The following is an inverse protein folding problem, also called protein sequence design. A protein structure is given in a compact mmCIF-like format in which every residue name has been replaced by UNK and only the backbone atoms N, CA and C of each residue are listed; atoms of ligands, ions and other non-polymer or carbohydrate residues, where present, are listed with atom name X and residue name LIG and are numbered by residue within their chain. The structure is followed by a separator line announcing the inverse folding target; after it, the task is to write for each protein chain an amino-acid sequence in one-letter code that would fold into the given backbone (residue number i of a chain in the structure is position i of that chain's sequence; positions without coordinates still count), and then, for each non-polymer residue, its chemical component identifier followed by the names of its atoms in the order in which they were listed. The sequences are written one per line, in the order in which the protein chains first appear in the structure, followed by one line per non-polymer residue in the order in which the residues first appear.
data_IF_814025104106
#
_entry.id   IF_814025104106
#
_cell.length_a   1.000
_cell.length_b   1.000
_cell.length_c   1.000
_cell.angle_alpha   90.00
_cell.angle_beta   90.00
_cell.angle_gamma   90.00
#
_symmetry.space_group_name_H-M   'P 1'
#
loop_
_entity.id
_entity.type
_entity.pdbx_description
1 polymer ?
#
# COMPACT_ATOMS: atom_id res chain seq x y z
N UNK A 1 -7.78 8.76 -15.95
CA UNK A 1 -7.65 8.43 -14.17
C UNK A 1 -6.70 6.77 -14.25
N UNK A 2 -5.53 6.53 -14.09
CA UNK A 2 -5.01 5.71 -13.98
C UNK A 2 -4.72 4.83 -12.78
N UNK A 3 -5.28 3.97 -12.71
CA UNK A 3 -5.13 3.04 -11.60
C UNK A 3 -4.09 2.19 -11.77
N UNK A 4 -3.10 2.50 -11.01
CA UNK A 4 -1.97 1.92 -11.18
C UNK A 4 -1.44 0.65 -10.27
N UNK A 5 -1.74 -0.96 -11.04
CA UNK A 5 -1.31 -2.13 -11.09
C UNK A 5 0.50 -2.12 -10.90
N UNK A 6 0.97 -1.93 -9.70
CA UNK A 6 2.76 -1.35 -10.25
C UNK A 6 3.39 -3.20 -10.64
N UNK A 7 2.66 -3.95 -10.61
CA UNK A 7 3.63 -5.26 -10.79
C UNK A 7 4.04 -5.45 -12.16
N UNK A 8 3.32 -4.83 -13.44
CA UNK A 8 3.30 -4.88 -14.89
C UNK A 8 4.57 -3.98 -15.14
N UNK A 9 4.40 -2.67 -14.52
CA UNK A 9 5.22 -1.52 -14.85
C UNK A 9 6.55 -2.01 -14.43
N UNK A 10 6.92 -2.61 -12.99
CA UNK A 10 7.60 -3.40 -12.48
C UNK A 10 8.72 -4.44 -13.10
N UNK A 11 7.89 -5.35 -13.77
CA UNK A 11 8.08 -6.82 -14.58
C UNK A 11 9.27 -5.86 -16.13
N UNK A 12 8.34 -5.22 -16.37
CA UNK A 12 8.80 -4.62 -17.71
C UNK A 12 9.84 -3.45 -17.54
N UNK A 13 10.35 -2.87 -16.25
CA UNK A 13 11.09 -2.07 -16.05
C UNK A 13 12.57 -3.09 -15.84
N UNK A 14 12.20 -4.12 -15.07
CA UNK A 14 13.48 -5.03 -14.51
C UNK A 14 13.52 -6.08 -15.45
N UNK A 15 12.97 -6.73 -16.42
CA UNK A 15 12.99 -7.59 -17.33
C UNK A 15 12.69 -8.68 -16.59
N UNK A 16 11.92 -8.91 -15.20
CA UNK A 16 12.07 -9.83 -14.58
C UNK A 16 10.31 -10.50 -14.47
N UNK A 17 10.75 -12.33 -14.18
CA UNK A 17 9.35 -12.75 -14.34
C UNK A 17 8.05 -12.80 -13.78
N UNK A 18 6.81 -12.75 -13.97
CA UNK A 18 5.82 -12.51 -13.37
C UNK A 18 5.44 -13.06 -11.84
N UNK A 19 6.08 -14.69 -12.44
CA UNK A 19 5.70 -15.34 -10.99
C UNK A 19 6.99 -14.92 -9.92
N UNK A 20 7.81 -14.52 -10.40
CA UNK A 20 9.06 -14.00 -9.42
C UNK A 20 8.42 -12.57 -9.22
N UNK A 21 8.03 -11.90 -9.26
CA UNK A 21 7.57 -10.31 -8.92
C UNK A 21 6.51 -10.77 -7.81
N UNK A 22 4.96 -11.15 -8.31
CA UNK A 22 3.98 -11.87 -7.52
C UNK A 22 4.44 -12.33 -5.90
N UNK A 23 5.72 -13.24 -6.42
CA UNK A 23 5.79 -14.41 -5.04
C UNK A 23 7.11 -13.64 -4.17
N UNK A 24 7.60 -12.22 -4.74
CA UNK A 24 8.40 -11.12 -3.92
C UNK A 24 7.90 -10.05 -3.58
N UNK A 25 6.57 -9.55 -4.42
CA UNK A 25 6.27 -8.52 -3.96
C UNK A 25 5.06 -8.11 -2.94
N UNK A 26 4.01 -9.86 -3.25
CA UNK A 26 3.15 -10.02 -2.30
C UNK A 26 2.87 -11.16 -1.55
N UNK A 27 4.21 -11.90 -1.68
CA UNK A 27 4.64 -13.22 -0.67
C UNK A 27 5.71 -12.68 0.32
N UNK A 28 6.77 -12.36 -0.02
CA UNK A 28 8.24 -12.67 0.68
C UNK A 28 8.27 -11.21 1.44
N UNK A 29 7.38 -10.31 1.26
CA UNK A 29 7.77 -9.43 1.92
C UNK A 29 6.43 -9.90 3.53
N UNK A 30 6.68 -10.91 3.33
CA UNK A 30 5.42 -11.25 4.50
C UNK A 30 6.67 -12.55 5.33
N UNK A 31 7.61 -12.78 4.78
CA UNK A 31 8.12 -13.99 5.09
C UNK A 31 9.60 -14.42 5.41
N UNK A 32 10.52 -13.26 4.67
CA UNK A 32 11.55 -13.31 4.78
C UNK A 32 12.65 -12.10 5.20
N UNK A 33 12.02 -10.73 5.71
CA UNK A 33 12.52 -9.69 6.08
C UNK A 33 12.48 -10.02 7.67
N UNK A 34 13.94 -10.39 8.28
CA UNK A 34 13.94 -10.81 9.67
C UNK A 34 13.96 -8.92 10.42
N UNK A 35 13.06 -8.54 11.04
CA UNK A 35 12.27 -7.13 11.80
C UNK A 35 12.60 -7.33 12.97
N UNK A 36 14.01 -8.12 12.96
CA UNK A 36 15.31 -8.37 14.32
C UNK A 36 16.13 -7.95 13.55
N UNK A 37 16.50 -6.69 13.69
CA UNK A 37 18.04 -5.98 13.79
C UNK A 37 19.10 -7.37 14.22
N UNK A 38 18.82 -8.19 14.31
CA UNK A 38 19.87 -9.32 14.70
C UNK A 38 20.11 -10.03 13.53
N UNK A 39 21.58 -9.18 12.94
CA UNK A 39 22.03 -10.13 11.74
C UNK A 39 22.10 -11.66 11.66
N UNK A 40 21.07 -12.33 11.28
CA UNK A 40 21.37 -13.53 11.12
C UNK A 40 22.32 -14.12 10.19
N UNK A 41 23.78 -13.76 10.20
CA UNK A 41 24.66 -14.19 9.08
C UNK A 41 24.77 -14.78 7.90
N UNK A 42 22.95 -15.51 7.38
CA UNK A 42 22.88 -16.27 6.92
C UNK A 42 22.21 -15.51 5.53
N UNK A 43 21.50 -14.55 5.57
CA UNK A 43 20.67 -14.15 4.13
C UNK A 43 22.28 -13.88 3.22
N UNK A 44 21.82 -14.10 1.85
CA UNK A 44 22.77 -13.97 1.10
C UNK A 44 22.77 -12.52 1.28
N UNK A 45 23.86 -11.70 0.97
CA UNK A 45 23.70 -10.13 0.43
C UNK A 45 22.51 -10.05 -1.41
N UNK A 46 23.11 -11.20 -1.68
CA UNK A 46 22.45 -11.01 -3.08
C UNK A 46 20.81 -10.79 -3.17
N UNK A 47 20.40 -11.16 -2.12
CA UNK A 47 18.90 -11.93 -2.14
C UNK A 47 18.40 -10.05 -1.42
N UNK A 48 19.19 -9.32 -0.08
CA UNK A 48 18.93 -7.84 0.03
C UNK A 48 19.51 -6.91 -1.26
N UNK A 49 20.24 -7.25 -1.87
CA UNK A 49 20.12 -5.84 -3.27
C UNK A 49 19.09 -5.46 -4.10
N UNK A 50 18.48 -7.40 -4.83
CA UNK A 50 17.64 -7.07 -5.45
C UNK A 50 16.51 -7.07 -4.98
N UNK A 51 16.33 -6.93 -3.43
CA UNK A 51 14.54 -6.25 -3.28
C UNK A 51 14.95 -5.30 -3.30
N UNK A 52 16.46 -4.25 -2.90
CA UNK A 52 16.20 -2.70 -2.90
C UNK A 52 16.38 -2.01 -4.10
N UNK A 53 16.70 -2.76 -4.80
CA UNK A 53 16.35 -2.32 -6.55
C UNK A 53 14.99 -2.77 -6.85
N UNK A 54 14.44 -3.68 -6.75
CA UNK A 54 13.30 -3.84 -6.57
C UNK A 54 12.09 -2.34 -6.04
N UNK A 55 12.83 -1.89 -5.25
CA UNK A 55 12.12 -0.89 -4.09
C UNK A 55 12.54 0.27 -5.10
N UNK A 56 13.69 0.63 -5.52
CA UNK A 56 14.14 1.82 -6.20
C UNK A 56 13.61 1.88 -7.46
N UNK A 57 13.50 1.06 -7.64
CA UNK A 57 12.75 1.10 -9.51
C UNK A 57 10.90 1.14 -9.17
N UNK A 58 10.25 0.56 -8.54
CA UNK A 58 8.96 0.70 -7.78
C UNK A 58 8.68 2.78 -7.91
N UNK A 59 9.77 2.88 -7.08
CA UNK A 59 10.14 4.74 -6.20
C UNK A 59 10.14 5.26 -7.98
N UNK A 60 10.75 4.64 -8.48
CA UNK A 60 11.04 5.62 -9.93
C UNK A 60 9.62 5.79 -10.96
N UNK A 61 9.20 4.73 -10.94
CA UNK A 61 7.90 4.44 -11.60
C UNK A 61 6.68 5.07 -11.01
N UNK A 62 6.41 5.26 -10.02
CA UNK A 62 5.42 5.58 -9.04
C UNK A 62 5.95 7.44 -9.26
N UNK A 63 6.98 7.75 -9.10
CA UNK A 63 6.94 9.48 -8.91
C UNK A 63 7.04 9.94 -10.88
N UNK A 64 7.31 8.82 -11.30
CA UNK A 64 6.72 8.77 -13.08
C UNK A 64 5.12 8.78 -13.52
N UNK A 65 4.64 8.10 -12.78
CA UNK A 65 2.95 8.14 -13.23
C UNK A 65 2.50 9.17 -12.50
N UNK A 66 2.73 9.85 -11.85
CA UNK A 66 2.54 11.27 -10.86
C UNK A 66 2.38 12.20 -11.34
N UNK A 67 4.07 12.46 -12.24
CA UNK A 67 4.67 13.09 -12.89
C UNK A 67 3.35 13.58 -14.40
N UNK A 68 3.41 12.42 -14.75
CA UNK A 68 2.34 12.48 -15.79
C UNK A 68 0.97 12.53 -16.16
N UNK A 69 0.23 12.37 -15.19
CA UNK A 69 -0.91 12.66 -14.98
C UNK A 69 -1.93 12.01 -13.73
N UNK A 70 -2.78 12.71 -13.41
CA UNK A 70 -3.75 12.65 -12.08
C UNK A 70 -3.89 10.81 -12.30
N UNK A 71 -3.52 10.66 -10.95
CA UNK A 71 -3.66 9.06 -10.74
C UNK A 71 -3.76 8.95 -9.50
N UNK A 72 -4.69 7.64 -9.49
CA UNK A 72 -4.66 7.31 -7.66
C UNK A 72 -4.07 6.30 -7.76
N UNK A 73 -2.81 5.85 -6.55
CA UNK A 73 -1.72 5.15 -5.95
C UNK A 73 -2.35 4.34 -4.63
N UNK A 74 -2.43 2.96 -5.03
CA UNK A 74 -2.82 2.03 -3.73
C UNK A 74 -1.54 1.33 -3.03
N UNK A 75 -1.17 2.06 -2.34
CA UNK A 75 -0.31 1.27 -0.91
C UNK A 75 1.33 1.93 -1.57
N UNK A 76 1.82 0.46 -1.39
CA UNK A 76 3.67 1.13 -1.97
C UNK A 76 4.38 1.90 -1.19
N UNK A 77 3.77 2.50 0.03
CA UNK A 77 4.48 3.97 0.65
C UNK A 77 4.47 5.08 0.02
N UNK A 78 3.37 4.72 -1.17
CA UNK A 78 3.64 6.28 -2.35
C UNK A 78 3.05 7.49 -1.81
N UNK A 79 2.34 8.16 -0.43
CA UNK A 79 2.31 8.82 0.28
C UNK A 79 3.76 9.37 0.62
N UNK A 80 4.68 8.37 1.14
CA UNK A 80 6.03 9.12 1.61
C UNK A 80 7.06 8.81 0.34
N UNK A 81 6.79 8.10 -0.59
CA UNK A 81 7.83 8.60 -2.03
C UNK A 81 7.52 10.08 -2.90
N UNK A 82 6.15 9.91 -2.82
CA UNK A 82 5.82 11.27 -3.23
C UNK A 82 5.18 12.49 -2.15
N UNK A 83 5.80 12.57 -1.10
CA UNK A 83 5.65 13.53 -0.19
C UNK A 83 5.90 14.78 -0.79
N UNK A 84 6.98 15.14 -1.51
CA UNK A 84 7.60 16.22 -2.50
C UNK A 84 6.45 17.24 -3.20
N UNK A 85 5.83 16.47 -4.06
CA UNK A 85 4.73 16.24 -4.73
C UNK A 85 3.22 16.92 -4.44
N UNK A 86 3.14 16.54 -3.16
CA UNK A 86 1.96 16.85 -2.36
C UNK A 86 0.68 16.37 -2.50
N UNK A 87 0.77 15.21 -2.42
CA UNK A 87 -0.37 13.94 -2.73
C UNK A 87 -1.22 14.56 -1.28
N UNK A 88 -2.65 13.96 -1.98
CA UNK A 88 -3.87 13.60 -0.78
C UNK A 88 -3.96 12.40 -0.23
N UNK A 89 -3.45 12.12 0.93
CA UNK A 89 -2.81 11.05 1.29
C UNK A 89 -4.21 10.48 2.52
N UNK A 90 -5.06 8.95 1.81
CA UNK A 90 -5.88 8.71 2.39
C UNK A 90 -5.59 7.40 3.31
N UNK A 91 -6.07 6.91 4.28
CA UNK A 91 -5.84 5.89 5.32
C UNK A 91 -7.27 4.98 5.65
N UNK A 92 -7.58 3.93 4.86
CA UNK A 92 -9.16 3.24 4.75
C UNK A 92 -8.55 1.96 5.50
N UNK A 93 -9.37 1.99 7.02
CA UNK A 93 -8.67 0.67 7.71
C UNK A 93 -10.61 0.26 8.10
N UNK A 94 -10.66 -0.59 8.57
CA UNK A 94 -11.56 -1.39 9.49
C UNK A 94 -11.42 -2.87 10.20
N UNK A 95 -12.44 -2.67 11.53
CA UNK A 95 -12.27 -4.19 12.17
C UNK A 95 -12.31 -5.08 12.20
N UNK A 96 -11.88 -6.12 12.54
CA UNK A 96 -11.30 -7.16 12.29
C UNK A 96 -12.39 -8.37 11.32
N UNK A 97 -13.56 -7.71 12.49
CA UNK A 97 -15.05 -8.53 11.94
C UNK A 97 -15.15 -8.48 10.62
N UNK A 98 -15.68 -6.90 9.98
CA UNK A 98 -15.94 -6.07 8.79
C UNK A 98 -14.66 -6.60 7.92
N UNK A 99 -13.26 -7.03 8.25
CA UNK A 99 -12.38 -7.51 7.29
C UNK A 99 -12.59 -9.21 7.20
N UNK A 100 -12.83 -9.70 7.88
CA UNK A 100 -13.47 -11.11 7.73
C UNK A 100 -14.22 -11.18 6.79
N UNK A 101 -15.51 -10.87 7.07
CA UNK A 101 -16.72 -10.64 6.60
C UNK A 101 -16.10 -10.24 5.04
N UNK A 102 -15.90 -9.29 4.73
CA UNK A 102 -14.95 -8.82 3.18
C UNK A 102 -14.47 -10.31 2.54
N UNK A 103 -13.46 -10.65 3.28
CA UNK A 103 -12.48 -11.40 2.87
C UNK A 103 -13.55 -13.06 2.44
N UNK A 104 -14.75 -13.06 3.09
CA UNK A 104 -15.20 -14.17 2.93
C UNK A 104 -15.86 -13.80 1.40
N UNK A 105 -16.52 -13.04 1.31
CA UNK A 105 -17.50 -12.32 0.37
C UNK A 105 -17.15 -12.61 -1.02
N UNK A 106 -15.29 -11.98 -0.87
CA UNK A 106 -14.47 -12.52 -1.80
C UNK A 106 -13.70 -13.83 -2.93
N UNK A 107 -13.87 -14.71 -1.98
CA UNK A 107 -13.38 -16.12 -1.65
C UNK A 107 -14.12 -16.86 -2.79
N UNK A 108 -13.07 -17.41 -3.55
CA UNK A 108 -13.96 -17.87 -4.59
C UNK A 108 -14.13 -19.41 -3.80
N UNK A 109 -15.37 -20.35 -5.00
CA UNK A 109 -16.07 -20.90 -4.13
C UNK A 109 -14.81 -22.56 -3.91
N UNK A 110 -15.75 -22.80 -2.81
CA UNK A 110 -14.53 -24.49 -2.38
C UNK A 110 -13.28 -23.93 -1.70
N UNK A 111 -12.71 -22.31 -1.45
CA UNK A 111 -11.76 -22.27 -0.47
C UNK A 111 -12.21 -21.38 0.74
N UNK A 112 -12.80 -22.43 1.46
CA UNK A 112 -12.96 -21.50 3.09
C UNK A 112 -12.30 -22.12 3.84
N UNK A 113 -11.19 -20.78 4.33
CA UNK A 113 -10.63 -20.78 5.47
C UNK A 113 -11.56 -20.90 6.83
N UNK A 114 -10.73 -21.23 7.67
CA UNK A 114 -10.91 -21.73 9.15
C UNK A 114 -11.54 -19.67 9.40
N UNK A 115 -12.29 -19.70 10.62
CA UNK A 115 -12.00 -18.74 11.48
C UNK A 115 -10.63 -17.91 11.68
N UNK A 116 -9.87 -19.12 12.72
CA UNK A 116 -8.78 -18.60 12.85
C UNK A 116 -7.72 -18.52 11.93
N UNK A 117 -7.62 -18.90 11.21
CA UNK A 117 -6.84 -19.39 9.60
C UNK A 117 -6.66 -17.91 8.95
N UNK A 118 -8.49 -17.36 8.55
CA UNK A 118 -8.35 -16.07 8.49
C UNK A 118 -7.89 -14.77 9.01
N UNK A 119 -8.16 -14.99 10.28
CA UNK A 119 -7.31 -13.36 11.10
C UNK A 119 -5.61 -13.31 11.29
N UNK A 120 -5.56 -14.70 11.23
CA UNK A 120 -4.36 -14.80 11.14
C UNK A 120 -3.43 -14.45 10.23
N UNK A 121 -4.33 -14.88 8.60
CA UNK A 121 -3.56 -14.16 7.48
C UNK A 121 -4.01 -12.96 7.40
N UNK A 122 -5.04 -11.87 7.73
CA UNK A 122 -5.58 -11.07 7.65
C UNK A 122 -4.11 -10.10 8.23
N UNK A 123 -4.37 -10.28 9.85
CA UNK A 123 -2.99 -10.11 10.66
C UNK A 123 -1.56 -10.08 10.29
N UNK A 124 -1.52 -10.70 9.03
CA UNK A 124 0.07 -11.01 8.80
C UNK A 124 -0.03 -10.15 7.68
N UNK A 125 -0.79 -9.99 6.63
CA UNK A 125 -0.79 -8.89 5.38
C UNK A 125 -0.60 -7.89 5.87
N UNK A 126 -1.56 -7.31 6.90
CA UNK A 126 -1.21 -6.08 7.94
C UNK A 126 -0.01 -5.51 8.35
N UNK A 127 0.58 -6.85 8.81
CA UNK A 127 2.08 -6.49 9.46
C UNK A 127 3.14 -6.40 8.32
N UNK A 128 2.45 -6.91 7.58
CA UNK A 128 3.40 -7.14 5.75
C UNK A 128 3.85 -5.40 5.34
N UNK A 129 2.63 -5.01 5.38
CA UNK A 129 2.45 -3.43 4.48
C UNK A 129 2.61 -2.75 5.78
N UNK A 130 2.42 -2.47 6.65
CA UNK A 130 3.21 -2.00 8.33
C UNK A 130 4.46 -1.86 7.78
N UNK A 131 5.33 -2.94 7.88
CA UNK A 131 6.36 -3.41 7.59
C UNK A 131 7.00 -2.68 6.45
N UNK A 132 6.65 -3.09 5.33
CA UNK A 132 7.14 -2.60 4.08
C UNK A 132 6.90 -0.76 4.33
N UNK A 133 5.74 -0.12 4.49
CA UNK A 133 6.18 1.24 4.96
C UNK A 133 6.44 2.26 5.83
N UNK A 134 7.43 0.75 7.12
CA UNK A 134 7.88 1.85 7.75
C UNK A 134 9.78 1.58 7.19
N UNK A 135 10.02 1.49 6.13
CA UNK A 135 11.12 1.54 5.32
C UNK A 135 11.31 3.11 4.77
N UNK A 136 10.02 3.41 3.64
CA UNK A 136 10.17 4.46 3.33
C UNK A 136 9.42 5.79 4.17
N UNK A 137 8.87 5.51 5.22
CA UNK A 137 7.81 6.44 5.57
C UNK A 137 8.84 7.09 7.37
N UNK A 138 8.90 8.33 7.72
CA UNK A 138 9.13 8.78 8.57
C UNK A 138 7.99 8.44 10.21
N UNK A 139 6.86 7.64 9.48
CA UNK A 139 5.86 7.70 10.48
C UNK A 139 5.50 6.40 10.48
N UNK A 140 5.17 5.56 11.11
CA UNK A 140 4.45 4.29 11.67
C UNK A 140 2.83 4.10 10.67
N UNK A 141 3.01 3.29 10.01
CA UNK A 141 1.66 2.81 9.30
C UNK A 141 0.61 3.07 9.95
N UNK A 142 -0.49 3.44 9.12
CA UNK A 142 -1.83 4.40 10.18
C UNK A 142 -1.81 5.17 11.27
N UNK A 143 -0.47 6.12 11.38
CA UNK A 143 -0.27 7.05 12.11
C UNK A 143 -1.21 8.43 11.54
N UNK A 144 -2.02 8.90 12.34
CA UNK A 144 -2.57 10.29 11.46
C UNK A 144 -1.74 10.76 11.08
N UNK A 145 -0.84 10.88 11.65
CA UNK A 145 -0.09 12.54 11.06
C UNK A 145 0.73 12.16 9.50
N UNK A 146 0.56 10.85 9.13
CA UNK A 146 1.12 10.76 8.01
C UNK A 146 -0.23 10.93 6.57
N UNK A 147 -1.17 11.22 7.15
CA UNK A 147 -2.35 11.39 5.99
C UNK A 147 -3.47 12.08 6.57
N UNK A 148 -3.95 12.62 5.55
CA UNK A 148 -4.59 13.99 5.41
C UNK A 148 -6.43 13.42 6.04
N UNK A 149 -6.79 12.57 5.19
CA UNK A 149 -8.29 11.80 5.34
C UNK A 149 -7.54 10.03 6.33
N UNK A 150 -8.50 9.73 7.82
CA UNK A 150 -8.67 8.48 7.87
C UNK A 150 -9.69 7.69 7.90
N UNK A 151 -10.49 6.89 6.93
CA UNK A 151 -11.12 6.57 7.09
C UNK A 151 -11.61 5.51 7.51
N UNK A 152 -12.33 5.71 8.31
CA UNK A 152 -13.06 3.79 9.25
C UNK A 152 -13.93 3.08 7.98
N UNK A 153 -14.34 2.03 7.51
CA UNK A 153 -14.99 1.47 7.01
C UNK A 153 -15.91 0.52 7.61
N UNK A 154 -15.59 0.38 8.91
CA UNK A 154 -16.39 -0.95 9.47
C UNK A 154 -18.43 -0.54 9.48
N UNK A 155 -19.31 -1.80 9.15
CA UNK A 155 -20.37 -1.42 9.05
C UNK A 155 -20.79 -0.31 7.36
N UNK A 156 -20.38 0.08 6.84
CA UNK A 156 -20.33 1.04 5.59
C UNK A 156 -20.00 0.48 4.56
N UNK A 157 -21.18 0.63 3.47
CA UNK A 157 -21.20 -0.01 2.24
C UNK A 157 -20.48 1.21 1.73
N UNK A 158 -19.33 0.24 0.95
CA UNK A 158 -18.03 0.75 0.26
C UNK A 158 -18.19 1.98 -1.11
N UNK A 159 -19.03 1.46 -2.18
CA UNK A 159 -19.87 2.31 -3.04
C UNK A 159 -20.34 3.65 -2.56
N UNK A 160 -21.10 3.64 -1.31
CA UNK A 160 -21.87 4.69 -0.81
C UNK A 160 -20.89 5.78 -0.13
N UNK A 161 -20.19 5.33 0.00
CA UNK A 161 -19.10 6.21 0.68
C UNK A 161 -17.89 6.98 -0.34
N UNK A 162 -18.06 6.48 -1.42
CA UNK A 162 -17.27 6.89 -2.65
C UNK A 162 -17.22 8.34 -2.95
N UNK A 163 -18.34 8.74 -3.20
CA UNK A 163 -18.75 9.98 -4.22
C UNK A 163 -18.35 11.13 -2.89
N UNK A 164 -18.61 10.79 -1.75
CA UNK A 164 -18.64 11.77 -0.59
C UNK A 164 -17.43 11.92 -0.41
N UNK A 165 -15.90 10.80 -0.27
CA UNK A 165 -14.96 10.83 -0.29
C UNK A 165 -14.01 12.00 -1.49
N UNK A 166 -14.88 11.58 -2.78
CA UNK A 166 -14.23 12.67 -3.97
C UNK A 166 -14.35 13.23 -3.77
N UNK A 167 -16.23 14.08 -3.45
CA UNK A 167 -16.13 15.57 -3.07
C UNK A 167 -15.34 16.05 -2.51
N UNK A 168 -14.62 15.57 -1.06
CA UNK A 168 -13.81 15.90 0.23
C UNK A 168 -12.60 16.42 -0.77
N UNK A 169 -11.99 15.29 -1.40
CA UNK A 169 -10.31 14.97 -2.03
C UNK A 169 -10.66 16.80 -3.26
N UNK A 170 -11.84 17.00 -3.85
CA UNK A 170 -11.88 17.94 -4.73
C UNK A 170 -11.75 19.14 -3.95
N UNK A 171 -13.07 19.50 -2.49
CA UNK A 171 -12.01 20.56 -2.12
C UNK A 171 -11.28 20.72 -1.29
N UNK A 172 -10.18 20.13 -1.32
CA UNK A 172 -8.81 19.78 -0.72
C UNK A 172 -7.81 20.75 -2.06
N UNK A 173 -7.98 20.05 -3.23
CA UNK A 173 -7.46 20.01 -4.37
C UNK A 173 -7.87 21.74 -4.83
N UNK A 174 -8.88 22.17 -4.96
CA UNK A 174 -9.89 23.74 -5.17
C UNK A 174 -8.78 24.42 -4.27
N UNK A 175 -8.59 24.60 -3.12
CA UNK A 175 -7.77 25.07 -2.03
C UNK A 175 -6.59 25.09 -1.98
N UNK A 176 -5.78 24.20 -2.16
CA UNK A 176 -4.12 24.24 -2.92
C UNK A 176 -4.08 25.60 -4.11
N UNK A 177 -4.90 24.71 -5.13
CA UNK A 177 -5.00 26.25 -6.42
C UNK A 177 -4.96 27.90 -6.14
N UNK A 178 -5.76 28.14 -4.85
CA UNK A 178 -5.95 29.06 -4.40
C UNK A 178 -5.18 30.08 -3.70
N UNK A 179 -3.88 28.82 -3.29
CA UNK A 179 -2.83 29.79 -2.42
C UNK A 179 -3.23 30.06 -1.09
N UNK A 180 -3.87 29.38 -0.59
CA UNK A 180 -4.31 29.18 0.49
C UNK A 180 -3.24 28.12 1.21
N UNK A 181 -2.66 28.70 2.15
CA UNK A 181 -1.29 28.24 2.72
C UNK A 181 -1.96 27.48 3.53
N UNK A 182 -2.36 25.89 3.69
CA UNK A 182 -2.55 25.35 4.63
C UNK A 182 -1.49 25.33 6.12
N UNK A 183 -1.59 26.13 6.79
CA UNK A 183 -1.57 26.01 8.08
C UNK A 183 -1.13 25.18 8.61
#
# INVERSE_FOLDING_TARGET
QCLVGSEMCIRDSLKLDEQYIENHLERDFTVNFPYTFRCSFSTPFYAMNQVVDMLVEQHKIIRTLAKREDCVIVGRGADAVLHDMGPYNIFVYADMAAKKERCRNRASPGKTLSERELERRIRQIDKARAASYDLVSGYPWGDKRAYHLCVNTTGLDIPQIVPHLAAFVKIWFERKDHGDSII
#
